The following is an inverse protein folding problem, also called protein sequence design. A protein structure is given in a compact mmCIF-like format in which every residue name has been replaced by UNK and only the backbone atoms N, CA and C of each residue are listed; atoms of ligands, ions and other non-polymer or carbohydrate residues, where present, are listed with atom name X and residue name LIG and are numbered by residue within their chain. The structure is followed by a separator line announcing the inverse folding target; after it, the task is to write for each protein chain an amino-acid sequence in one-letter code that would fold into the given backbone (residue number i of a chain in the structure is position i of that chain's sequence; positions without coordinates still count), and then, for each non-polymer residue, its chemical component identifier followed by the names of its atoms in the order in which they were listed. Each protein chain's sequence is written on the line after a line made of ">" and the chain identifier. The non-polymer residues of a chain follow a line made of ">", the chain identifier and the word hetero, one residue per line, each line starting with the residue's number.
data_IF_048492949313
#
_entry.id   IF_048492949313
#
_cell.length_a   1.000
_cell.length_b   1.000
_cell.length_c   1.000
_cell.angle_alpha   90.00
_cell.angle_beta   90.00
_cell.angle_gamma   90.00
#
_symmetry.space_group_name_H-M   'P 1'
#
loop_
_entity.id
_entity.type
_entity.pdbx_description
1 polymer ?
#
# COMPACT_ATOMS: atom_id res chain seq x y z
N UNK A 1 -23.59 12.39 -4.04
CA UNK A 1 -22.79 13.18 -3.55
C UNK A 1 -21.48 12.24 -2.49
N UNK A 2 -22.01 11.49 -1.91
CA UNK A 2 -21.50 10.73 -0.75
C UNK A 2 -20.87 9.44 -1.37
N UNK A 3 -20.75 8.93 -3.00
CA UNK A 3 -20.70 7.83 -3.54
C UNK A 3 -19.36 7.27 -3.82
N UNK A 4 -18.70 8.37 -3.85
CA UNK A 4 -17.02 7.88 -4.00
C UNK A 4 -16.10 8.85 -2.86
N UNK A 5 -16.43 8.74 -1.87
CA UNK A 5 -15.93 9.52 -0.78
C UNK A 5 -14.71 8.57 -0.25
N UNK A 6 -14.83 6.87 -0.15
CA UNK A 6 -14.43 6.19 0.29
C UNK A 6 -12.94 6.14 -0.50
N UNK A 7 -13.52 5.93 -2.09
CA UNK A 7 -12.32 5.62 -3.16
C UNK A 7 -11.48 7.32 -2.64
N UNK A 8 -11.40 8.40 -2.72
CA UNK A 8 -11.02 9.79 -2.35
C UNK A 8 -10.29 9.35 -1.19
N UNK A 9 -10.82 9.12 -0.53
CA UNK A 9 -10.02 9.10 0.91
C UNK A 9 -8.95 7.86 0.86
N UNK A 10 -9.26 6.47 0.10
CA UNK A 10 -8.00 5.61 -0.28
C UNK A 10 -7.20 6.18 -1.39
N UNK A 11 -7.51 6.97 -2.47
CA UNK A 11 -6.47 7.17 -3.37
C UNK A 11 -5.43 8.64 -2.33
N UNK A 12 -6.53 9.19 -1.55
CA UNK A 12 -5.29 10.16 -0.51
C UNK A 12 -4.19 9.90 0.67
N UNK A 13 -4.76 8.19 1.08
CA UNK A 13 -3.86 7.37 1.73
C UNK A 13 -2.87 6.76 1.73
N UNK A 14 -3.44 6.29 -0.09
CA UNK A 14 -2.51 5.65 -1.34
C UNK A 14 -1.02 6.63 -1.28
N UNK A 15 -1.59 7.84 -1.72
CA UNK A 15 -0.74 9.08 -2.04
C UNK A 15 -0.02 9.47 -0.79
N UNK A 16 -0.26 9.12 0.53
CA UNK A 16 0.76 9.53 1.75
C UNK A 16 1.73 8.45 2.30
N UNK A 17 0.72 7.32 1.72
CA UNK A 17 1.89 5.89 1.56
C UNK A 17 2.85 6.27 0.66
N UNK A 18 2.75 6.63 -1.22
CA UNK A 18 3.66 6.03 -1.84
C UNK A 18 4.75 7.33 -1.45
N UNK A 19 4.41 8.67 -1.15
CA UNK A 19 5.19 9.83 -1.02
C UNK A 19 5.79 9.87 0.45
N UNK A 20 4.74 9.95 1.43
CA UNK A 20 5.33 10.12 2.62
C UNK A 20 6.46 9.09 3.29
N UNK A 21 5.95 7.60 2.64
CA UNK A 21 6.48 5.92 3.37
C UNK A 21 7.56 5.61 2.31
N UNK A 22 6.90 4.91 1.16
CA UNK A 22 7.55 4.37 0.36
C UNK A 22 8.82 4.78 -0.34
N UNK A 23 8.71 6.17 -0.97
CA UNK A 23 9.32 6.32 -2.03
C UNK A 23 10.84 7.14 -0.80
N UNK A 24 10.71 7.90 -0.33
CA UNK A 24 11.76 7.85 1.06
C UNK A 24 12.56 7.34 1.37
N UNK A 25 11.90 5.38 1.58
CA UNK A 25 12.29 4.66 2.21
C UNK A 25 13.37 3.97 0.81
N UNK A 26 12.38 4.20 -0.44
CA UNK A 26 13.56 3.17 -1.44
C UNK A 26 14.30 4.00 -1.79
N UNK A 27 14.87 5.66 -1.40
CA UNK A 27 15.44 6.50 -2.12
C UNK A 27 16.72 6.01 -0.80
N UNK A 28 16.52 6.32 0.15
CA UNK A 28 17.57 5.53 1.33
C UNK A 28 17.40 4.42 0.78
N UNK A 29 17.54 2.98 0.52
CA UNK A 29 17.69 1.67 0.09
C UNK A 29 18.53 1.81 -1.34
N UNK A 30 17.94 2.58 -2.26
CA UNK A 30 19.34 2.91 -3.57
C UNK A 30 20.59 3.35 -3.01
N UNK A 31 20.62 4.05 -1.88
CA UNK A 31 21.58 4.83 -1.33
C UNK A 31 22.91 3.64 -0.38
N UNK A 32 21.82 2.41 0.02
CA UNK A 32 23.24 1.95 0.74
C UNK A 32 23.69 0.41 -0.23
N UNK A 33 24.32 0.01 0.47
CA UNK A 33 25.36 -1.16 -0.22
C UNK A 33 24.92 -2.30 0.47
N UNK A 34 24.38 -3.03 -0.60
CA UNK A 34 23.90 -4.77 -0.02
C UNK A 34 25.34 -5.22 -0.22
N UNK A 35 25.50 -5.63 1.18
CA UNK A 35 26.78 -7.03 1.47
C UNK A 35 26.48 -8.42 1.14
N UNK A 36 24.97 -8.80 1.29
CA UNK A 36 24.82 -10.06 0.81
C UNK A 36 23.58 -10.38 0.19
N UNK A 37 23.75 -10.60 -0.75
CA UNK A 37 21.81 -10.89 -1.61
C UNK A 37 21.61 -11.99 -2.05
N UNK A 38 20.76 -12.84 -1.06
CA UNK A 38 19.75 -14.04 -0.53
C UNK A 38 18.27 -14.46 -1.59
N UNK A 39 18.13 -13.06 -1.87
CA UNK A 39 16.78 -13.10 -2.75
C UNK A 39 16.37 -14.36 -3.71
N UNK A 40 15.58 -14.97 -3.37
CA UNK A 40 15.07 -16.42 -3.86
C UNK A 40 14.03 -15.82 -4.99
N UNK A 41 13.60 -16.52 -6.28
CA UNK A 41 12.68 -15.98 -7.01
C UNK A 41 11.23 -16.07 -6.50
N UNK A 42 11.34 -17.22 -5.77
CA UNK A 42 9.91 -17.21 -4.56
C UNK A 42 9.73 -15.88 -3.60
N UNK A 43 10.53 -15.39 -3.50
CA UNK A 43 10.77 -13.92 -2.18
C UNK A 43 9.80 -13.00 -3.36
N UNK A 44 10.72 -12.99 -4.65
CA UNK A 44 10.02 -11.86 -6.16
C UNK A 44 8.92 -11.96 -5.63
N UNK A 45 8.06 -13.47 -6.63
CA UNK A 45 7.10 -13.02 -6.45
C UNK A 45 5.80 -13.52 -5.87
N UNK A 46 6.41 -13.68 -4.24
CA UNK A 46 5.32 -12.69 -3.38
C UNK A 46 5.40 -11.89 -3.04
N UNK A 47 6.77 -11.23 -3.47
CA UNK A 47 6.40 -9.44 -2.92
C UNK A 47 5.57 -9.31 -4.13
N UNK A 48 6.00 -9.55 -5.29
CA UNK A 48 5.34 -8.99 -7.06
C UNK A 48 3.64 -9.15 -6.44
N UNK A 49 3.21 -10.49 -5.74
CA UNK A 49 2.15 -10.52 -5.64
C UNK A 49 1.07 -9.37 -4.42
N UNK A 50 1.91 -9.09 -3.20
CA UNK A 50 1.62 -8.36 -2.70
C UNK A 50 1.37 -7.17 -3.34
N UNK A 51 2.55 -6.51 -4.13
CA UNK A 51 2.29 -5.17 -4.85
C UNK A 51 1.16 -5.25 -5.54
N UNK A 52 1.03 -6.46 -6.18
CA UNK A 52 -0.42 -6.54 -7.45
C UNK A 52 -1.70 -6.23 -6.39
N UNK A 53 -1.66 -7.05 -5.55
CA UNK A 53 -3.04 -7.39 -4.44
C UNK A 53 -3.29 -6.23 -3.88
N UNK A 54 -2.39 -5.04 -3.32
CA UNK A 54 -2.80 -4.27 -2.63
C UNK A 54 -2.84 -2.81 -3.35
N UNK A 55 -1.66 -2.61 -4.30
CA UNK A 55 -1.93 -1.32 -4.89
C UNK A 55 -1.86 -1.43 -6.38
N UNK A 56 -2.14 -2.59 -7.04
CA UNK A 56 -2.85 -2.31 -8.33
C UNK A 56 -4.07 -2.92 -8.26
N UNK A 57 -4.59 -3.61 -7.48
CA UNK A 57 -6.09 -4.21 -7.86
C UNK A 57 -6.97 -2.76 -7.21
N UNK A 58 -6.42 -2.48 -6.44
CA UNK A 58 -7.49 -1.22 -6.33
C UNK A 58 -7.57 0.00 -6.76
N UNK A 59 -6.76 0.24 -7.95
CA UNK A 59 -6.27 0.75 -8.62
C UNK A 59 -7.25 0.82 -10.05
N UNK A 60 -7.08 -0.96 -10.46
CA UNK A 60 -8.37 -1.30 -11.48
C UNK A 60 -9.55 -1.11 -10.78
N UNK A 61 -10.17 -1.32 -9.50
CA UNK A 61 -11.16 -1.38 -9.23
C UNK A 61 -11.74 0.00 -9.10
N UNK A 62 -10.55 1.12 -8.97
CA UNK A 62 -11.57 2.47 -8.66
C UNK A 62 -11.90 2.79 -10.26
N UNK A 63 -10.33 2.72 -11.05
CA UNK A 63 -10.48 2.96 -12.55
C UNK A 63 -11.40 2.63 -13.67
N UNK A 64 -11.76 1.36 -13.30
CA UNK A 64 -12.61 0.43 -14.29
C UNK A 64 -13.78 -0.54 -13.71
N UNK A 65 -14.70 -0.75 -14.82
CA UNK A 65 -15.79 -1.62 -13.84
C UNK A 65 -15.12 -3.45 -14.48
N UNK A 66 -14.21 -3.57 -14.43
CA UNK A 66 -13.55 -5.36 -14.53
C UNK A 66 -13.76 -5.57 -12.77
N UNK A 67 -13.81 -4.98 -11.82
CA UNK A 67 -14.09 -5.78 -10.21
C UNK A 67 -15.61 -5.49 -9.80
N UNK A 68 -16.43 -4.69 -10.70
CA UNK A 68 -18.09 -4.36 -9.98
C UNK A 68 -18.82 -5.58 -10.12
N UNK A 69 -18.07 -6.84 -10.21
CA UNK A 69 -19.04 -7.77 -9.98
C UNK A 69 -18.57 -8.48 -8.61
N UNK A 70 -18.11 -7.84 -7.69
CA UNK A 70 -17.38 -8.06 -6.59
C UNK A 70 -17.44 -6.91 -5.90
N UNK A 71 -18.14 -5.70 -6.31
CA UNK A 71 -18.72 -4.45 -5.56
C UNK A 71 -19.81 -4.69 -4.90
N UNK A 72 -19.60 -5.13 -4.00
CA UNK A 72 -20.69 -6.02 -2.43
C UNK A 72 -20.72 -4.13 -1.72
N UNK A 73 -22.44 -3.93 -1.75
CA UNK A 73 -23.03 -3.11 -1.07
C UNK A 73 -22.44 -3.01 0.20
N UNK A 74 -22.19 -1.88 1.12
CA UNK A 74 -21.93 -2.07 2.58
C UNK A 74 -22.24 -0.86 3.14
N UNK A 75 -22.76 -1.26 4.43
CA UNK A 75 -23.67 0.11 5.02
C UNK A 75 -22.49 1.43 5.21
N UNK A 76 -22.86 2.29 5.24
CA UNK A 76 -21.59 3.48 5.17
C UNK A 76 -20.39 3.66 6.46
N UNK A 77 -21.09 3.30 7.91
CA UNK A 77 -20.48 2.87 9.36
C UNK A 77 -19.56 1.79 8.93
N UNK A 78 -19.29 1.05 7.91
CA UNK A 78 -18.56 -0.16 7.99
C UNK A 78 -16.92 0.69 6.54
N UNK A 79 -17.34 1.64 5.66
CA UNK A 79 -16.25 1.99 5.24
C UNK A 79 -15.41 3.29 6.36
N UNK A 80 -16.17 3.94 7.20
CA UNK A 80 -15.19 4.81 7.85
C UNK A 80 -14.57 3.73 8.94
N UNK A 81 -15.15 2.49 9.79
CA UNK A 81 -14.58 1.62 10.31
C UNK A 81 -12.65 1.33 9.29
N UNK A 82 -13.36 1.29 8.28
CA UNK A 82 -12.10 0.93 6.86
C UNK A 82 -11.21 2.09 7.23
N UNK A 83 -11.60 3.23 7.02
CA UNK A 83 -10.90 4.56 7.21
C UNK A 83 -9.78 4.51 8.13
N UNK A 84 -10.34 4.32 9.50
CA UNK A 84 -9.62 4.89 10.85
C UNK A 84 -8.62 3.39 10.54
N UNK A 85 -8.55 2.01 10.29
CA UNK A 85 -8.34 1.14 10.45
C UNK A 85 -6.54 1.03 9.74
N UNK A 86 -7.53 1.93 8.31
CA UNK A 86 -6.49 2.23 7.16
C UNK A 86 -5.13 3.17 7.68
N UNK A 87 -5.68 4.16 8.49
CA UNK A 87 -4.87 5.29 9.16
C UNK A 87 -4.58 4.93 10.14
N UNK A 88 -4.50 3.75 10.89
CA UNK A 88 -3.44 3.19 11.76
C UNK A 88 -2.71 2.45 11.51
N UNK A 89 -2.55 1.61 10.24
CA UNK A 89 -1.94 1.02 9.56
C UNK A 89 -0.80 1.88 8.38
N UNK A 90 -1.13 2.81 8.20
CA UNK A 90 -0.06 3.98 7.61
C UNK A 90 0.96 4.49 8.65
N UNK A 91 -0.27 4.61 9.76
CA UNK A 91 1.07 5.33 10.90
C UNK A 91 1.81 4.07 11.22
N UNK A 92 1.68 2.88 11.70
CA UNK A 92 2.45 1.76 11.87
C UNK A 92 3.68 1.64 11.00
N UNK A 93 2.68 1.22 9.92
CA UNK A 93 3.52 1.70 8.28
C UNK A 93 4.76 2.29 8.41
N UNK A 94 4.96 3.68 8.50
CA UNK A 94 5.59 5.03 8.87
C UNK A 94 6.67 4.59 9.50
N UNK A 95 6.10 4.05 10.96
CA UNK A 95 6.91 4.02 12.22
C UNK A 95 7.94 2.86 11.76
N UNK A 96 7.56 1.70 11.40
CA UNK A 96 8.57 0.43 10.97
C UNK A 96 9.33 0.91 10.09
N UNK A 97 9.19 1.61 9.53
CA UNK A 97 9.68 2.16 7.86
C UNK A 97 10.80 3.09 8.65
N UNK A 98 10.55 3.94 9.40
CA UNK A 98 11.29 4.53 10.31
C UNK A 98 12.52 3.75 10.93
N UNK A 99 11.91 3.16 11.47
CA UNK A 99 12.47 2.10 12.58
C UNK A 99 13.59 1.28 11.73
N UNK A 100 13.24 0.70 10.87
CA UNK A 100 14.15 -0.40 10.14
C UNK A 100 15.31 0.34 9.18
N UNK A 101 15.15 1.92 8.87
CA UNK A 101 15.86 2.78 8.49
C UNK A 101 17.11 2.18 6.80
N UNK A 102 17.79 2.27 7.28
CA UNK A 102 18.80 1.56 6.15
C UNK A 102 19.01 -0.02 5.98
N UNK A 103 18.32 -0.71 7.43
CA UNK A 103 18.09 -1.78 7.22
C UNK A 103 17.18 -2.68 6.47
N UNK A 104 15.98 -1.77 6.36
CA UNK A 104 14.74 -2.04 5.31
C UNK A 104 15.53 -2.10 3.37
N UNK A 105 14.63 -3.42 3.22
CA UNK A 105 14.94 -3.94 1.56
C UNK A 105 13.77 -3.42 1.14
N UNK A 106 13.10 -3.74 -0.21
CA UNK A 106 12.13 -4.11 -1.16
C UNK A 106 12.08 -5.43 -1.33
N UNK A 107 13.09 -6.45 -1.30
CA UNK A 107 13.83 -7.31 -1.82
C UNK A 107 14.46 -8.52 -0.80
#
# INVERSE_FOLDING_TARGET
>A
MLDHIFEVVFLIGYGIYLFGVYTPSMRRFKRSKTVDDRTRVLDIVLDFSTFAGWQVLPLIAIFSPWLDFADFHLPGWAGWIGVVIFAGCLVLLWRAYADLGSQWSPK
#
